data_IF_245987763419
#
_entry.id   IF_245987763419
#
_cell.length_a   1.000
_cell.length_b   1.000
_cell.length_c   1.000
_cell.angle_alpha   90.00
_cell.angle_beta   90.00
_cell.angle_gamma   90.00
#
_symmetry.space_group_name_H-M   'P 1'
#
loop_
_entity.id
_entity.type
_entity.pdbx_description
1 polymer ?
#
# COMPACT_ATOMS: atom_id res chain seq x y z
N UNK A 1 -5.59 11.48 -1.82
CA UNK A 1 -5.10 10.16 -2.80
C UNK A 1 -3.57 11.34 -3.45
N UNK A 2 -2.70 10.54 -3.00
CA UNK A 2 -1.22 11.03 -3.09
C UNK A 2 -0.13 10.02 -4.15
N UNK A 3 -0.42 9.99 -5.17
CA UNK A 3 0.92 9.21 -5.86
C UNK A 3 1.78 9.45 -5.75
N UNK A 4 3.13 8.80 -6.02
CA UNK A 4 4.04 9.01 -6.05
C UNK A 4 5.26 7.49 -6.83
N UNK A 5 6.32 8.54 -7.29
CA UNK A 5 6.93 7.37 -8.28
C UNK A 5 7.80 7.68 -8.34
N UNK A 6 9.12 6.77 -8.67
CA UNK A 6 10.67 6.83 -8.43
C UNK A 6 11.65 6.11 -9.32
N UNK A 7 12.61 6.84 -9.65
CA UNK A 7 12.79 5.69 -10.64
C UNK A 7 14.60 6.34 -10.74
N UNK A 8 15.73 5.38 -10.78
CA UNK A 8 17.15 5.59 -11.17
C UNK A 8 17.64 5.57 -12.01
N UNK A 9 18.61 6.75 -12.63
CA UNK A 9 19.12 6.18 -14.11
C UNK A 9 20.74 7.24 -13.72
N UNK A 10 21.75 6.56 -14.86
CA UNK A 10 22.69 7.05 -14.75
C UNK A 10 23.36 7.26 -16.76
N UNK A 11 22.98 6.75 -17.08
CA UNK A 11 22.93 7.20 -18.83
C UNK A 11 21.91 6.81 -19.64
N UNK A 12 22.34 6.93 -20.63
CA UNK A 12 21.26 6.99 -22.37
C UNK A 12 20.73 5.70 -22.64
N UNK A 13 21.57 4.59 -22.62
CA UNK A 13 21.28 3.25 -22.57
C UNK A 13 20.25 2.77 -21.55
N UNK A 14 20.56 3.17 -20.24
CA UNK A 14 19.47 3.22 -19.16
C UNK A 14 18.67 3.78 -19.29
N UNK A 15 18.43 4.87 -20.04
CA UNK A 15 17.15 5.80 -20.56
C UNK A 15 16.46 5.12 -20.84
N UNK A 16 16.71 4.46 -22.50
CA UNK A 16 15.94 3.61 -22.91
C UNK A 16 15.48 2.48 -22.10
N UNK A 17 16.38 1.36 -21.36
CA UNK A 17 15.83 1.11 -20.80
C UNK A 17 14.98 0.89 -19.92
N UNK A 18 15.32 2.20 -19.08
CA UNK A 18 13.83 2.93 -17.61
C UNK A 18 12.93 2.91 -18.32
N UNK A 19 12.82 3.55 -19.70
CA UNK A 19 11.63 3.74 -20.22
C UNK A 19 10.62 2.56 -20.15
N UNK A 20 11.18 1.23 -20.68
CA UNK A 20 10.74 0.09 -21.53
C UNK A 20 10.50 -0.66 -19.54
N UNK A 21 11.24 -0.33 -18.58
CA UNK A 21 11.11 -0.65 -17.43
C UNK A 21 9.55 -0.02 -16.78
N UNK A 22 9.66 1.02 -17.19
CA UNK A 22 8.65 2.09 -16.79
C UNK A 22 7.17 1.70 -17.09
N UNK A 23 7.29 1.30 -18.69
CA UNK A 23 6.16 0.89 -19.16
C UNK A 23 5.86 -0.28 -18.78
N UNK A 24 6.40 -1.45 -18.35
CA UNK A 24 6.18 -3.14 -17.88
C UNK A 24 5.76 -2.71 -16.69
N UNK A 25 6.18 -1.64 -15.29
CA UNK A 25 5.79 -1.34 -14.48
C UNK A 25 4.45 -0.69 -14.13
N UNK A 26 4.05 -0.01 -15.16
CA UNK A 26 3.13 1.03 -14.97
C UNK A 26 1.87 -0.28 -15.69
N UNK A 27 2.03 -1.68 -16.64
CA UNK A 27 1.28 -2.31 -16.80
C UNK A 27 1.06 -3.35 -15.83
N UNK A 28 2.12 -3.59 -15.11
CA UNK A 28 1.75 -4.46 -13.76
C UNK A 28 0.79 -3.61 -12.74
N UNK A 29 1.21 -2.60 -12.36
CA UNK A 29 0.62 -1.30 -11.46
C UNK A 29 -0.88 -1.35 -11.94
N UNK A 30 -1.24 -0.95 -13.20
CA UNK A 30 -2.38 -0.59 -13.28
C UNK A 30 -2.94 -2.52 -13.44
N UNK A 31 -2.69 -3.49 -13.94
CA UNK A 31 -3.31 -4.88 -13.76
C UNK A 31 -3.61 -5.47 -11.72
N UNK A 32 -2.44 -5.13 -11.63
CA UNK A 32 -2.33 -4.99 -9.92
C UNK A 32 -3.82 -4.51 -9.80
N UNK A 33 -3.70 -3.20 -9.59
CA UNK A 33 -4.75 -2.07 -9.19
C UNK A 33 -6.36 -1.89 -9.67
N UNK A 34 -6.32 -2.61 -10.96
CA UNK A 34 -7.39 -2.96 -11.14
C UNK A 34 -8.04 -3.85 -10.54
N UNK A 35 -7.35 -5.54 -10.41
CA UNK A 35 -7.57 -6.65 -9.72
C UNK A 35 -7.60 -6.03 -7.88
N UNK A 36 -6.79 -5.36 -7.26
CA UNK A 36 -7.55 -4.23 -6.09
C UNK A 36 -8.85 -3.55 -6.29
N UNK A 37 -9.18 -3.31 -7.24
CA UNK A 37 -9.96 -2.42 -7.58
C UNK A 37 -11.83 -3.12 -8.02
N UNK A 38 -11.18 -4.50 -8.34
CA UNK A 38 -12.08 -5.80 -8.62
C UNK A 38 -12.64 -6.43 -7.36
N UNK A 39 -11.43 -6.70 -6.55
CA UNK A 39 -11.91 -7.29 -5.03
C UNK A 39 -12.58 -6.34 -4.05
N UNK A 40 -12.06 -5.18 -4.01
CA UNK A 40 -12.14 -3.95 -3.46
C UNK A 40 -11.14 -4.50 -2.29
N UNK A 41 -10.96 -2.90 -1.50
CA UNK A 41 -10.37 -3.27 -0.20
C UNK A 41 -11.38 -3.26 0.88
N UNK A 42 -11.47 -4.45 1.33
CA UNK A 42 -12.40 -5.22 2.82
C UNK A 42 -11.53 -4.65 3.95
N UNK A 43 -12.61 -3.34 4.13
CA UNK A 43 -12.52 -3.00 6.24
C UNK A 43 -13.32 -3.72 7.02
N UNK A 44 -13.19 -4.75 7.79
CA UNK A 44 -13.95 -5.36 8.44
C UNK A 44 -13.43 -4.62 10.09
N UNK A 45 -14.37 -3.66 10.25
CA UNK A 45 -14.30 -3.24 11.49
C UNK A 45 -14.86 -3.62 12.78
N UNK A 46 -14.05 -3.83 13.51
CA UNK A 46 -14.78 -4.55 14.89
C UNK A 46 -14.93 -4.13 15.59
N UNK A 47 -16.16 -3.37 16.36
CA UNK A 47 -16.96 -2.53 17.47
C UNK A 47 -15.63 -1.63 18.54
N UNK A 48 -16.89 -0.50 19.03
CA UNK A 48 -16.33 0.83 19.96
C UNK A 48 -15.08 0.78 20.73
N UNK A 49 -14.49 -0.38 20.84
CA UNK A 49 -12.87 -0.81 21.69
C UNK A 49 -12.61 -1.59 20.83
N UNK A 50 -11.94 -2.00 19.65
CA UNK A 50 -11.70 -2.98 18.94
C UNK A 50 -10.75 -2.60 17.84
N UNK A 51 -9.49 -3.35 17.66
CA UNK A 51 -8.80 -3.70 16.64
C UNK A 51 -9.27 -3.22 15.00
N UNK A 52 -8.91 -2.03 14.59
CA UNK A 52 -9.38 -1.36 13.15
C UNK A 52 -8.36 -2.81 12.30
N UNK A 53 -9.21 -3.63 11.29
CA UNK A 53 -8.40 -4.46 10.38
C UNK A 53 -8.95 -4.14 9.40
N UNK A 54 -7.92 -4.27 8.24
CA UNK A 54 -7.91 -3.84 7.07
C UNK A 54 -7.59 -5.19 6.33
N UNK A 55 -8.09 -5.53 5.36
CA UNK A 55 -7.54 -6.62 4.46
C UNK A 55 -7.42 -6.52 2.71
N UNK A 56 -6.59 -6.53 2.46
CA UNK A 56 -6.04 -6.18 1.02
C UNK A 56 -6.19 -7.75 0.03
N UNK A 57 -6.88 -7.99 -0.66
CA UNK A 57 -6.61 -9.36 -1.72
C UNK A 57 -6.11 -8.15 -2.93
N UNK A 58 -4.98 -9.47 -3.24
CA UNK A 58 -3.94 -8.87 -4.54
C UNK A 58 -3.72 -10.02 -5.79
N UNK A 59 -3.61 -9.51 -6.31
CA UNK A 59 -3.15 -10.42 -8.07
C UNK A 59 -2.05 -10.21 -8.94
N UNK A 60 -0.93 -10.74 -9.07
CA UNK A 60 -0.29 -10.22 -10.47
C UNK A 60 -0.81 -10.62 -11.65
N UNK A 61 -1.35 -9.56 -12.00
CA UNK A 61 -1.89 -9.99 -13.52
C UNK A 61 -0.74 -9.67 -14.67
N UNK A 62 0.43 -8.78 -14.08
CA UNK A 62 1.63 -8.54 -14.53
C UNK A 62 2.53 -9.29 -15.53
N UNK A 63 3.89 -9.10 -16.06
CA UNK A 63 4.82 -10.20 -16.60
C UNK A 63 5.98 -10.36 -15.63
N UNK A 64 6.11 -9.59 -14.48
CA UNK A 64 7.18 -9.25 -13.71
C UNK A 64 6.76 -9.64 -12.29
N UNK A 65 7.81 -9.81 -11.30
CA UNK A 65 7.72 -10.05 -9.98
C UNK A 65 7.03 -8.93 -9.90
N UNK A 66 6.36 -8.79 -8.38
CA UNK A 66 5.73 -7.35 -7.59
C UNK A 66 6.06 -7.34 -6.55
N UNK A 67 6.79 -6.94 -5.46
CA UNK A 67 6.46 -6.99 -3.97
C UNK A 67 5.65 -5.93 -3.56
N UNK A 68 4.92 -6.14 -3.30
CA UNK A 68 3.71 -5.62 -2.93
C UNK A 68 3.71 -5.08 -1.47
N UNK A 69 3.80 -3.99 -0.74
CA UNK A 69 3.17 -3.71 0.73
C UNK A 69 2.24 -2.67 1.47
N UNK A 70 1.56 -2.95 2.18
CA UNK A 70 0.58 -2.13 2.97
C UNK A 70 1.39 -1.65 4.41
N UNK A 71 0.57 -0.14 4.68
CA UNK A 71 0.89 0.17 5.91
C UNK A 71 -0.45 0.54 6.77
N UNK A 72 -0.79 0.45 7.96
CA UNK A 72 -1.88 1.34 8.51
C UNK A 72 -1.74 1.87 9.46
N UNK A 73 -1.22 3.11 9.74
CA UNK A 73 -1.46 4.51 11.17
C UNK A 73 -2.11 5.40 11.26
N UNK A 74 -2.56 4.72 12.52
CA UNK A 74 -3.29 5.50 13.39
C UNK A 74 -2.57 6.69 14.28
N UNK A 75 -3.05 7.78 14.12
CA UNK A 75 -2.36 8.92 15.26
C UNK A 75 -3.42 9.39 15.88
N UNK A 76 -3.30 10.36 16.77
CA UNK A 76 -3.87 11.60 17.34
C UNK A 76 -3.17 12.72 17.97
N UNK A 77 -3.42 13.91 17.61
CA UNK A 77 -3.08 14.99 18.11
C UNK A 77 -1.26 15.21 17.81
N UNK A 78 -0.92 14.71 16.43
CA UNK A 78 0.63 14.55 16.08
C UNK A 78 1.07 13.95 16.15
N UNK A 79 0.47 12.49 17.59
CA UNK A 79 1.35 11.27 17.84
C UNK A 79 0.62 10.36 16.97
N UNK A 80 1.69 9.05 16.97
CA UNK A 80 1.43 8.16 15.94
C UNK A 80 1.12 7.47 17.20
N UNK A 81 0.13 6.53 17.56
CA UNK A 81 -0.86 5.59 18.43
C UNK A 81 -0.33 4.12 18.41
N UNK A 82 -0.47 3.91 16.55
CA UNK A 82 -0.74 2.52 16.39
C UNK A 82 -0.09 2.46 14.84
N UNK A 83 0.65 1.08 14.82
CA UNK A 83 0.80 1.46 13.26
C UNK A 83 0.80 -0.17 12.93
N UNK A 84 0.53 -0.87 11.48
CA UNK A 84 1.35 -2.12 11.09
C UNK A 84 1.60 -1.43 9.87
N UNK A 85 2.41 -2.70 9.34
CA UNK A 85 3.10 -3.28 7.96
C UNK A 85 3.22 -4.11 7.55
N UNK A 86 3.15 -4.57 6.38
CA UNK A 86 3.09 -5.66 6.10
C UNK A 86 3.84 -5.98 4.81
N UNK A 87 4.18 -6.90 3.64
CA UNK A 87 4.54 -7.26 2.70
C UNK A 87 4.32 -8.67 1.99
N UNK A 88 3.97 -8.77 0.57
CA UNK A 88 3.91 -9.79 -0.22
C UNK A 88 5.02 -9.94 -1.40
N UNK A 89 5.48 -10.73 -1.82
CA UNK A 89 5.52 -11.03 -2.86
C UNK A 89 5.12 -11.92 -3.93
N UNK A 90 5.01 -11.50 -4.83
CA UNK A 90 4.10 -11.91 -6.09
C UNK A 90 4.80 -12.18 -7.32
N UNK A 91 4.61 -13.09 -7.68
CA UNK A 91 5.48 -13.57 -9.23
C UNK A 91 4.11 -13.35 -10.11
N UNK A 92 4.16 -13.11 -11.35
CA UNK A 92 3.06 -13.46 -12.83
C UNK A 92 2.10 -14.18 -12.41
N UNK A 93 0.78 -14.12 -12.09
CA UNK A 93 0.12 -15.28 -11.78
C UNK A 93 -0.14 -15.55 -10.50
N UNK A 94 0.47 -15.04 -9.72
CA UNK A 94 0.01 -15.60 -8.28
C UNK A 94 -0.85 -13.91 -7.74
N UNK A 95 -1.79 -14.65 -6.91
CA UNK A 95 -2.78 -14.15 -5.84
C UNK A 95 -2.19 -14.13 -4.47
N UNK A 96 -2.72 -12.73 -3.72
CA UNK A 96 -2.01 -13.05 -1.98
C UNK A 96 -3.00 -12.10 -1.02
N UNK A 97 -2.91 -12.37 -0.05
CA UNK A 97 -3.68 -11.33 0.95
C UNK A 97 -2.65 -10.50 1.97
N UNK A 98 -2.69 -9.24 1.94
CA UNK A 98 -1.90 -8.73 2.90
C UNK A 98 -3.11 -8.27 4.16
N UNK A 99 -3.23 -8.39 5.63
CA UNK A 99 -3.92 -8.34 6.65
C UNK A 99 -3.11 -7.18 7.46
N UNK A 100 -4.03 -6.32 7.41
CA UNK A 100 -3.26 -5.39 8.42
C UNK A 100 -4.23 -4.73 10.18
N UNK A 101 -3.58 -4.64 11.07
CA UNK A 101 -4.45 -4.60 12.28
C UNK A 101 -3.90 -3.38 12.95
N UNK A 102 -4.63 -2.45 13.34
CA UNK A 102 -4.12 -1.15 14.17
C UNK A 102 -4.90 -1.32 15.36
N UNK A 103 -4.64 -0.92 16.48
CA UNK A 103 -5.20 -0.84 17.81
C UNK A 103 -5.54 0.84 18.12
N UNK A 104 -6.96 0.62 18.18
CA UNK A 104 -7.72 1.62 18.41
C UNK A 104 -7.72 1.88 20.24
N UNK A 105 -7.42 2.48 20.87
CA UNK A 105 -6.87 2.80 22.41
C UNK A 105 -8.49 2.78 22.87
N UNK A 106 -8.73 2.25 23.72
CA UNK A 106 -9.87 3.32 24.76
C UNK A 106 -9.51 4.41 25.68
N UNK A 107 -8.39 4.59 25.62
CA UNK A 107 -7.82 5.81 26.39
C UNK A 107 -8.10 6.81 26.54
N UNK A 108 -8.24 8.00 27.69
CA UNK A 108 -8.68 8.97 27.39
C UNK A 108 -7.61 10.44 26.73
N UNK A 109 -6.33 9.48 26.09
CA UNK A 109 -5.83 10.45 25.58
C UNK A 109 -5.94 10.21 24.28
N UNK A 110 -6.83 9.48 23.41
CA UNK A 110 -7.44 9.47 22.06
C UNK A 110 -8.68 9.81 21.77
N UNK A 111 -7.97 11.51 21.11
CA UNK A 111 -9.20 12.48 20.82
C UNK A 111 -9.21 11.76 19.35
N UNK A 112 -10.62 11.27 19.19
CA UNK A 112 -11.21 11.07 17.93
C UNK A 112 -11.50 12.38 17.01
N UNK A 113 -11.40 13.53 17.57
CA UNK A 113 -11.51 14.59 16.83
C UNK A 113 -10.32 15.25 16.05
N UNK A 114 -9.43 15.01 16.83
CA UNK A 114 -8.20 15.01 16.33
C UNK A 114 -6.99 13.66 15.18
N UNK A 115 -8.10 12.85 15.62
CA UNK A 115 -7.75 11.10 15.05
C UNK A 115 -7.22 11.42 13.21
N UNK A 116 -6.48 10.86 12.89
CA UNK A 116 -5.91 10.43 11.68
C UNK A 116 -5.34 9.24 11.49
N UNK A 117 -5.69 8.56 10.29
CA UNK A 117 -5.40 7.30 9.98
C UNK A 117 -5.09 7.19 8.35
N UNK A 118 -3.80 7.05 8.33
CA UNK A 118 -2.93 6.70 6.82
C UNK A 118 -2.75 5.23 6.85
N UNK A 119 -3.49 4.81 5.70
CA UNK A 119 -3.66 3.68 4.81
C UNK A 119 -2.66 4.35 3.84
N UNK A 120 -1.20 3.19 3.69
CA UNK A 120 -0.30 3.19 2.40
C UNK A 120 -0.59 1.88 1.99
N UNK A 121 -0.65 1.90 0.57
CA UNK A 121 -0.49 0.52 -0.28
C UNK A 121 0.57 0.92 -1.08
N UNK A 122 1.40 0.30 -1.01
CA UNK A 122 2.53 0.42 -2.85
C UNK A 122 3.34 -0.90 -2.79
N UNK A 123 3.76 -0.73 -4.35
CA UNK A 123 4.35 -2.20 -5.41
C UNK A 123 6.02 -1.68 -5.35
N UNK A 124 6.76 -2.87 -5.17
CA UNK A 124 7.94 -2.65 -5.69
C UNK A 124 8.71 -3.49 -6.87
N UNK A 125 9.42 -3.21 -7.62
CA UNK A 125 9.96 -3.90 -8.40
C UNK A 125 10.79 -4.08 -9.09
N UNK A 126 11.41 -4.94 -9.67
CA UNK A 126 13.31 -5.37 -9.77
C UNK A 126 13.86 -4.93 -8.92
N UNK A 127 14.03 -5.47 -7.48
CA UNK A 127 14.99 -4.94 -6.70
C UNK A 127 14.79 -3.36 -5.81
N UNK A 128 13.79 -2.68 -6.08
CA UNK A 128 13.53 -1.39 -5.68
C UNK A 128 13.70 -0.38 -6.93
N UNK A 129 14.05 -0.98 -8.03
CA UNK A 129 14.36 0.36 -9.19
C UNK A 129 13.12 0.86 -9.52
N UNK A 130 12.00 0.36 -9.54
CA UNK A 130 10.97 1.08 -9.31
C UNK A 130 9.77 0.88 -8.37
N UNK A 131 9.21 1.93 -8.02
CA UNK A 131 8.38 1.58 -6.94
C UNK A 131 6.96 3.05 -7.05
N UNK A 132 5.56 2.64 -6.70
CA UNK A 132 4.88 3.21 -6.74
C UNK A 132 3.86 3.14 -5.31
N UNK A 133 3.34 4.46 -5.16
CA UNK A 133 3.14 4.47 -3.33
C UNK A 133 1.75 5.44 -3.27
N UNK A 134 0.66 4.51 -3.18
CA UNK A 134 -0.71 5.51 -2.87
C UNK A 134 -0.68 5.42 -1.31
N UNK A 135 -1.28 7.04 -1.13
CA UNK A 135 -1.60 7.32 0.14
C UNK A 135 -2.63 7.79 0.53
N UNK A 136 -3.65 7.03 1.46
CA UNK A 136 -4.81 7.82 1.96
C UNK A 136 -4.65 8.06 3.13
N UNK A 137 -4.76 9.49 3.34
CA UNK A 137 -5.17 9.97 4.73
C UNK A 137 -6.69 10.76 4.99
N UNK A 138 -7.18 10.00 6.35
CA UNK A 138 -8.51 10.19 6.69
C UNK A 138 -8.01 11.07 8.00
N UNK A 139 -8.82 11.80 8.13
CA UNK A 139 -9.16 12.60 9.59
C UNK A 139 -10.49 12.87 9.65
N UNK A 140 -10.42 12.54 11.61
CA UNK A 140 -11.49 12.38 12.23
C UNK A 140 -11.94 13.66 12.11
#
# INVERSE_FOLDING_TARGET
MKLRTCLRVGSTATAILAGVLLLLSLHAFVATFMSIAEEGVKVDSFDEEGLFVVRLSLENGGLIPIDAYASATLGSDGEVISQDYRSLRLSPGESGEINLSVEIPANAQFSRANAWLELAIGFKMLGRLTCFEVRSLMRG
#
